data_IF_831387969984
#
_entry.id   IF_831387969984
#
_cell.length_a   1.000
_cell.length_b   1.000
_cell.length_c   1.000
_cell.angle_alpha   90.00
_cell.angle_beta   90.00
_cell.angle_gamma   90.00
#
_symmetry.space_group_name_H-M   'P 1'
#
loop_
_entity.id
_entity.type
_entity.pdbx_description
1 polymer ?
#
# COMPACT_ATOMS: atom_id res chain seq x y z
N UNK A 1 -21.95 5.91 -14.90
CA UNK A 1 -22.35 6.63 -14.13
C UNK A 1 -21.41 7.89 -13.98
N UNK A 2 -22.44 8.90 -13.31
CA UNK A 2 -21.79 9.82 -13.47
C UNK A 2 -20.97 10.51 -11.98
N UNK A 3 -20.85 12.09 -12.04
CA UNK A 3 -19.53 12.21 -11.18
C UNK A 3 -20.34 12.13 -9.37
N UNK A 4 -21.26 13.10 -9.45
CA UNK A 4 -22.19 12.97 -7.96
C UNK A 4 -23.06 11.92 -7.24
N UNK A 5 -23.47 10.74 -8.33
CA UNK A 5 -24.10 9.61 -8.11
C UNK A 5 -22.66 8.52 -7.77
N UNK A 6 -21.61 8.73 -8.20
CA UNK A 6 -20.05 7.93 -7.19
C UNK A 6 -19.63 8.90 -5.94
N UNK A 7 -19.81 10.10 -5.68
CA UNK A 7 -19.36 10.85 -4.72
C UNK A 7 -20.67 10.24 -3.42
N UNK A 8 -21.92 10.24 -3.79
CA UNK A 8 -22.90 9.89 -2.93
C UNK A 8 -22.68 8.06 -2.51
N UNK A 9 -22.26 7.80 -3.02
CA UNK A 9 -21.82 6.01 -2.99
C UNK A 9 -20.55 6.17 -1.97
N UNK A 10 -19.72 6.76 -2.04
CA UNK A 10 -18.40 6.69 -1.64
C UNK A 10 -17.81 7.69 -0.69
N UNK A 11 -18.60 8.92 -0.43
CA UNK A 11 -18.15 9.58 0.86
C UNK A 11 -19.06 9.04 1.99
N UNK A 12 -20.24 8.14 2.28
CA UNK A 12 -20.54 7.64 3.22
C UNK A 12 -19.69 7.28 4.20
N UNK A 13 -19.07 6.20 2.83
CA UNK A 13 -17.77 5.28 3.49
C UNK A 13 -16.21 5.29 3.66
N UNK A 14 -16.00 6.67 3.00
CA UNK A 14 -14.57 7.52 3.17
C UNK A 14 -14.37 6.89 5.20
N UNK A 15 -14.67 7.53 5.51
CA UNK A 15 -14.11 7.56 7.13
C UNK A 15 -13.96 5.78 7.78
N UNK A 16 -14.92 5.23 7.13
CA UNK A 16 -14.64 3.54 7.94
C UNK A 16 -13.43 2.98 6.72
N UNK A 17 -13.09 3.20 5.40
CA UNK A 17 -12.25 2.77 4.73
C UNK A 17 -11.04 3.19 5.08
N UNK A 18 -10.64 4.57 5.34
CA UNK A 18 -9.82 5.11 6.44
C UNK A 18 -9.50 4.42 7.88
N UNK A 19 -10.28 4.24 8.49
CA UNK A 19 -10.32 3.60 9.94
C UNK A 19 -9.35 2.34 9.97
N UNK A 20 -9.87 1.80 8.52
CA UNK A 20 -9.66 -0.01 7.81
C UNK A 20 -8.24 0.18 7.71
N UNK A 21 -7.74 1.11 6.61
CA UNK A 21 -6.43 1.02 5.81
C UNK A 21 -5.36 1.59 7.38
N UNK A 22 -6.05 2.35 8.57
CA UNK A 22 -5.40 2.81 9.49
C UNK A 22 -4.55 1.61 10.79
N UNK A 23 -5.47 0.30 10.37
CA UNK A 23 -5.64 -0.91 11.33
C UNK A 23 -4.14 -1.44 10.33
N UNK A 24 -4.10 -1.22 9.01
CA UNK A 24 -3.44 -2.16 8.78
C UNK A 24 -1.76 -1.50 8.17
N UNK A 25 -1.76 0.57 7.59
CA UNK A 25 -0.95 0.94 7.76
C UNK A 25 -0.38 2.01 8.72
N UNK A 26 1.08 1.66 9.22
CA UNK A 26 1.22 2.86 10.11
C UNK A 26 1.37 4.33 10.27
N UNK A 27 1.41 4.87 8.96
CA UNK A 27 0.91 6.29 8.71
C UNK A 27 0.12 6.58 8.08
N UNK A 28 -0.62 8.22 8.29
CA UNK A 28 -1.46 8.27 8.45
C UNK A 28 -1.88 8.49 6.99
N UNK A 29 -1.02 9.16 6.20
CA UNK A 29 -0.60 9.89 4.94
C UNK A 29 -0.94 8.47 4.15
N UNK A 30 0.28 7.42 4.70
CA UNK A 30 0.00 6.15 3.88
C UNK A 30 -2.13 5.39 3.52
N UNK A 31 -2.68 5.75 5.10
CA UNK A 31 -3.68 5.62 4.62
C UNK A 31 -4.62 6.27 4.14
N UNK A 32 -4.95 7.07 4.19
CA UNK A 32 -5.69 8.57 3.21
C UNK A 32 -4.65 8.01 1.48
N UNK A 33 -3.51 7.79 1.38
CA UNK A 33 -3.52 7.68 0.07
C UNK A 33 -3.59 6.10 -0.53
N UNK A 34 -3.70 5.20 0.14
CA UNK A 34 -4.68 3.96 0.00
C UNK A 34 -6.10 3.87 -0.13
N UNK A 35 -6.75 4.96 0.38
CA UNK A 35 -8.23 5.27 0.42
C UNK A 35 -8.31 6.30 -0.51
N UNK A 36 -7.50 7.08 -1.32
CA UNK A 36 -7.77 7.29 -2.84
C UNK A 36 -7.51 6.93 -3.85
N UNK A 37 -6.41 5.90 -4.23
CA UNK A 37 -6.25 5.11 -4.45
C UNK A 37 -7.30 3.86 -5.10
N UNK A 38 -7.74 3.68 -3.85
CA UNK A 38 -9.18 3.17 -3.74
C UNK A 38 -10.16 3.53 -5.02
N UNK A 39 -10.53 4.80 -4.58
CA UNK A 39 -11.91 5.41 -4.60
C UNK A 39 -11.36 5.78 -6.18
N UNK A 40 -10.31 6.08 -6.47
CA UNK A 40 -9.49 6.20 -8.15
C UNK A 40 -9.97 4.95 -8.71
N UNK A 41 -9.72 3.79 -8.51
CA UNK A 41 -9.68 2.31 -8.65
C UNK A 41 -11.47 2.21 -8.93
N UNK A 42 -12.19 2.49 -8.06
CA UNK A 42 -13.33 2.07 -8.32
C UNK A 42 -14.09 3.36 -9.12
N UNK A 43 -13.46 4.26 -9.60
CA UNK A 43 -14.06 5.22 -10.56
C UNK A 43 -13.78 4.94 -12.03
N UNK A 44 -12.65 4.70 -12.11
CA UNK A 44 -11.96 3.92 -13.12
C UNK A 44 -12.97 2.87 -13.83
N UNK A 45 -13.27 2.06 -12.67
CA UNK A 45 -14.32 0.63 -12.70
C UNK A 45 -15.97 1.16 -12.52
N UNK A 46 -16.36 2.26 -12.29
CA UNK A 46 -17.38 2.62 -12.09
C UNK A 46 -18.77 1.94 -12.85
N UNK A 47 -18.63 1.72 -14.27
CA UNK A 47 -19.63 1.11 -14.59
C UNK A 47 -19.82 -0.88 -14.32
N UNK A 48 -18.58 -1.08 -13.74
CA UNK A 48 -18.76 -2.60 -13.03
C UNK A 48 -19.08 -2.25 -11.89
N UNK A 49 -19.06 -1.28 -11.30
CA UNK A 49 -19.14 -1.16 -9.90
C UNK A 49 -21.05 -1.49 -9.56
N UNK A 50 -21.80 -0.22 -11.20
CA UNK A 50 -23.28 -0.82 -11.29
C UNK A 50 -23.75 -2.00 -11.33
N UNK A 51 -22.88 -3.56 -11.26
CA UNK A 51 -22.91 -4.96 -11.18
C UNK A 51 -23.28 -5.62 -10.01
N UNK A 52 -22.01 -5.10 -9.10
CA UNK A 52 -22.22 -5.35 -8.06
C UNK A 52 -23.54 -5.26 -6.68
N UNK A 53 -23.79 -6.61 -6.54
CA UNK A 53 -24.85 -6.33 -5.03
C UNK A 53 -24.75 -5.34 -4.44
N UNK A 54 -23.34 -5.15 -3.64
CA UNK A 54 -22.66 -3.77 -2.85
C UNK A 54 -21.53 -3.37 -3.31
N UNK A 55 -21.74 -1.93 -3.52
CA UNK A 55 -20.36 -1.63 -4.00
C UNK A 55 -19.76 -1.33 -2.53
N UNK A 56 -20.05 -0.81 -1.44
CA UNK A 56 -19.48 -1.25 -0.02
C UNK A 56 -18.51 -1.86 0.48
N UNK A 57 -19.37 -3.24 -0.23
CA UNK A 57 -18.07 -4.44 0.29
C UNK A 57 -17.15 -4.43 -0.52
N UNK A 58 -17.12 -4.57 -1.77
CA UNK A 58 -16.09 -4.35 -2.58
C UNK A 58 -15.29 -3.54 -2.49
N UNK A 59 -15.37 -2.13 -2.02
CA UNK A 59 -14.65 -0.78 -1.58
C UNK A 59 -13.90 -1.55 -0.26
N UNK A 60 -14.56 -2.19 0.91
CA UNK A 60 -13.40 -2.54 1.97
C UNK A 60 -12.50 -3.86 1.50
N UNK A 61 -13.02 -5.02 0.65
CA UNK A 61 -11.86 -5.60 0.27
C UNK A 61 -11.10 -5.29 -0.51
N UNK A 62 -11.34 -4.08 -1.41
CA UNK A 62 -10.04 -3.28 -1.90
C UNK A 62 -9.06 -2.56 -1.41
N UNK A 63 -9.99 -2.18 -0.33
CA UNK A 63 -8.63 -1.32 1.09
C UNK A 63 -8.01 -2.55 1.34
N UNK A 64 -8.72 -3.41 1.64
CA UNK A 64 -7.94 -4.47 2.59
C UNK A 64 -6.56 -5.37 1.34
N UNK A 65 -7.27 -5.46 0.86
CA UNK A 65 -6.30 -5.95 -0.56
C UNK A 65 -4.67 -4.98 -0.82
N UNK A 66 -4.90 -3.60 -1.12
CA UNK A 66 -4.53 -2.54 -1.34
C UNK A 66 -3.48 -2.28 0.18
N UNK A 67 -3.59 -2.35 1.19
CA UNK A 67 -3.22 -2.54 2.38
C UNK A 67 -2.01 -3.17 2.56
N UNK A 68 -2.23 -4.66 2.13
CA UNK A 68 -1.86 -5.88 2.56
C UNK A 68 -0.41 -5.87 1.42
N UNK A 69 -0.95 -5.59 0.27
CA UNK A 69 0.26 -5.55 -0.95
C UNK A 69 1.21 -4.50 -0.53
N UNK A 70 0.73 -3.40 -0.09
CA UNK A 70 2.14 -2.78 0.12
C UNK A 70 2.52 -3.06 1.67
N UNK A 71 1.71 -3.52 2.66
CA UNK A 71 2.91 -3.99 3.51
C UNK A 71 4.15 -5.20 2.96
N UNK A 72 3.00 -6.11 1.97
CA UNK A 72 3.99 -7.04 1.48
C UNK A 72 5.20 -6.67 0.90
N UNK A 73 4.71 -5.33 -0.49
CA UNK A 73 5.91 -4.45 -0.85
C UNK A 73 6.99 -3.77 0.27
N UNK A 74 6.38 -3.54 1.36
CA UNK A 74 7.43 -2.43 2.42
C UNK A 74 8.46 -3.61 2.55
N UNK A 75 8.01 -4.89 3.26
CA UNK A 75 8.31 -5.90 3.43
C UNK A 75 9.45 -6.48 2.58
N UNK A 76 9.44 -6.25 1.38
CA UNK A 76 10.18 -6.85 0.47
C UNK A 76 11.32 -5.76 0.23
N UNK A 77 11.11 -4.67 -0.05
CA UNK A 77 11.94 -4.32 -0.39
C UNK A 77 13.03 -3.54 1.43
N UNK A 78 12.82 -3.71 2.25
CA UNK A 78 13.15 -3.74 3.72
C UNK A 78 14.38 -5.32 3.84
N UNK A 79 13.91 -6.19 3.07
CA UNK A 79 14.70 -7.25 3.21
C UNK A 79 15.82 -7.26 2.29
N UNK A 80 15.74 -6.45 0.38
CA UNK A 80 16.56 -6.18 0.19
C UNK A 80 17.68 -5.36 0.62
N UNK A 81 17.19 -3.93 1.24
CA UNK A 81 18.42 -3.20 1.91
C UNK A 81 19.17 -4.14 3.10
N UNK A 82 18.69 -4.76 3.69
CA UNK A 82 19.53 -5.57 4.58
C UNK A 82 20.44 -6.74 3.72
N UNK A 83 19.99 -7.33 2.38
CA UNK A 83 20.89 -7.96 2.01
C UNK A 83 22.16 -7.11 1.37
N UNK A 84 22.04 -5.84 0.64
CA UNK A 84 22.99 -5.18 0.17
C UNK A 84 23.73 -4.14 1.19
N UNK A 85 23.09 -4.40 2.73
CA UNK A 85 24.19 -4.14 3.42
C UNK A 85 25.22 -4.98 3.97
N UNK A 86 24.99 -6.81 3.94
CA UNK A 86 25.58 -7.96 3.83
C UNK A 86 26.30 -8.05 2.80
N UNK A 87 26.55 -7.59 1.63
CA UNK A 87 27.18 -7.88 0.31
C UNK A 87 28.33 -6.89 0.77
N UNK A 88 28.28 -5.60 0.88
CA UNK A 88 29.11 -4.45 1.45
C UNK A 88 30.11 -4.82 2.28
N UNK A 89 30.11 -5.62 3.63
CA UNK A 89 30.71 -6.25 4.26
C UNK A 89 31.97 -7.36 3.97
N UNK A 90 31.81 -8.08 2.67
CA UNK A 90 33.01 -8.66 2.50
C UNK A 90 33.96 -7.73 1.89
N UNK A 91 33.89 -7.29 0.65
CA UNK A 91 34.86 -5.89 0.47
C UNK A 91 35.66 -4.92 1.47
N UNK A 92 34.57 -4.61 2.21
CA UNK A 92 35.09 -4.06 3.69
C UNK A 92 36.35 -4.83 4.54
N UNK A 93 35.93 -5.62 4.49
CA UNK A 93 36.84 -6.74 5.17
C UNK A 93 38.14 -7.10 4.40
N UNK A 94 37.65 -7.90 3.32
CA UNK A 94 39.21 -7.57 2.35
C UNK A 94 40.04 -6.50 2.42
N UNK A 95 39.05 -5.31 2.75
CA UNK A 95 40.36 -3.68 2.11
C UNK A 95 40.71 -3.32 3.67
N UNK A 96 40.63 -4.25 4.79
CA UNK A 96 40.93 -3.82 5.64
C UNK A 96 42.39 -4.53 6.11
N UNK A 97 41.78 -6.11 5.82
CA UNK A 97 42.84 -6.62 6.27
C UNK A 97 44.03 -6.91 5.01
N UNK A 98 44.13 -6.02 3.80
CA UNK A 98 45.06 -6.08 3.23
C UNK A 98 45.78 -4.73 3.53
N UNK A 99 44.82 -3.78 4.54
CA UNK A 99 46.02 -2.72 5.11
C UNK A 99 47.00 -3.29 6.38
N UNK A 100 46.42 -3.74 6.82
CA UNK A 100 47.30 -4.14 8.81
C UNK A 100 47.77 -5.26 8.08
N UNK A 101 48.57 -5.35 6.85
CA UNK A 101 49.57 -6.28 6.55
C UNK A 101 50.72 -6.46 6.41
N UNK A 102 50.77 -5.30 6.67
CA UNK A 102 52.57 -4.46 6.49
C UNK A 102 53.39 -3.85 7.48
#
# INVERSE_FOLDING_TARGET
MNQKEFLDIVLPIKDNLYRLARRFLISNDEAQDAVQEVFLKLWKNKEAIKKYRSPEAFAYTMTKNYCLDRLKSKQASNLKLVHTNFENRTDLEQHIEAKDGV
#
